data_IF_249009330035
#
_entry.id   IF_249009330035
#
_cell.length_a   1.000
_cell.length_b   1.000
_cell.length_c   1.000
_cell.angle_alpha   90.00
_cell.angle_beta   90.00
_cell.angle_gamma   90.00
#
_symmetry.space_group_name_H-M   'P 1'
#
loop_
_entity.id
_entity.type
_entity.pdbx_description
1 polymer ?
#
# COMPACT_ATOMS: atom_id res chain seq x y z
N UNK A 1 -18.38 20.13 -20.63
CA UNK A 1 -17.22 20.40 -20.66
C UNK A 1 -16.13 19.22 -20.29
N UNK A 2 -15.00 18.70 -20.52
CA UNK A 2 -13.92 17.74 -20.64
C UNK A 2 -13.64 17.71 -18.86
N UNK A 3 -13.86 16.58 -18.03
CA UNK A 3 -13.14 16.79 -16.45
C UNK A 3 -11.64 16.73 -16.91
N UNK A 4 -11.30 17.04 -15.43
CA UNK A 4 -10.19 17.57 -15.25
C UNK A 4 -9.52 16.20 -14.83
N UNK A 5 -7.96 15.52 -15.72
CA UNK A 5 -7.51 14.47 -15.32
C UNK A 5 -7.27 14.37 -13.86
N UNK A 6 -7.53 13.20 -13.25
CA UNK A 6 -6.80 12.59 -11.64
C UNK A 6 -5.56 12.54 -12.29
N UNK A 7 -4.76 12.65 -10.80
CA UNK A 7 -3.58 12.86 -10.89
C UNK A 7 -2.68 11.96 -9.35
N UNK A 8 -1.45 11.08 -9.78
CA UNK A 8 -1.18 9.99 -8.86
C UNK A 8 -0.65 10.93 -8.28
N UNK A 9 -0.11 10.37 -7.05
CA UNK A 9 0.56 10.66 -5.64
C UNK A 9 2.12 10.57 -6.74
N UNK A 10 3.00 11.88 -6.38
CA UNK A 10 4.67 11.81 -6.80
C UNK A 10 5.15 12.31 -5.67
N UNK A 11 4.63 11.38 -4.61
CA UNK A 11 5.42 11.68 -3.15
C UNK A 11 6.03 10.33 -2.75
N UNK A 12 7.55 10.26 -2.34
CA UNK A 12 7.86 9.48 -1.79
C UNK A 12 7.63 8.81 -0.73
N UNK A 13 8.26 7.22 -0.34
CA UNK A 13 7.35 6.58 0.51
C UNK A 13 7.49 7.07 1.82
N UNK A 14 6.50 6.90 3.01
CA UNK A 14 6.29 7.84 4.27
C UNK A 14 6.43 9.05 4.37
N UNK A 15 5.60 10.13 2.93
CA UNK A 15 5.73 11.38 3.12
C UNK A 15 4.13 11.92 2.50
N UNK A 16 3.70 10.93 2.11
CA UNK A 16 2.12 11.31 2.07
C UNK A 16 1.52 11.29 2.83
N UNK A 17 -0.40 11.76 2.88
CA UNK A 17 -1.05 10.87 3.90
C UNK A 17 -1.82 10.14 2.93
N UNK A 18 -2.27 9.07 3.88
CA UNK A 18 -3.05 7.85 3.76
C UNK A 18 -4.69 8.26 3.86
N UNK A 19 -5.43 7.56 2.42
CA UNK A 19 -6.43 7.61 2.62
C UNK A 19 -7.42 7.21 3.00
N UNK A 20 -8.47 7.26 3.59
CA UNK A 20 -9.23 6.06 4.51
C UNK A 20 -9.85 4.87 3.59
N UNK A 21 -10.05 3.90 3.80
CA UNK A 21 -9.96 2.66 2.78
C UNK A 21 -11.75 2.91 3.16
N UNK A 22 -12.34 2.81 1.62
CA UNK A 22 -13.58 2.87 1.20
C UNK A 22 -14.87 1.91 1.80
N UNK A 23 -14.11 0.92 2.23
CA UNK A 23 -14.48 -0.26 3.45
C UNK A 23 -13.64 -1.26 3.87
N UNK A 24 -14.04 -1.76 5.16
CA UNK A 24 -13.12 -2.61 5.74
C UNK A 24 -12.88 -3.70 5.25
N UNK A 25 -11.29 -4.67 4.55
CA UNK A 25 -10.81 -5.49 4.50
C UNK A 25 -10.12 -5.12 2.98
N UNK A 26 -10.75 -3.84 2.40
CA UNK A 26 -10.29 -3.41 0.97
C UNK A 26 -8.71 -3.37 1.15
N UNK A 27 -7.92 -3.92 -0.10
CA UNK A 27 -6.65 -3.44 0.20
C UNK A 27 -6.36 -1.99 0.39
N UNK A 28 -5.57 -1.30 1.45
CA UNK A 28 -5.25 0.17 0.93
C UNK A 28 -4.74 0.26 -0.06
N UNK A 29 -4.60 1.66 -0.35
CA UNK A 29 -4.41 2.00 -2.07
C UNK A 29 -2.54 2.39 -1.54
N UNK A 30 -1.93 2.82 -2.37
CA UNK A 30 -0.40 3.21 -2.41
C UNK A 30 -0.45 4.51 -1.90
N UNK A 31 -0.02 5.27 -0.97
CA UNK A 31 -0.14 6.59 -0.95
C UNK A 31 1.08 8.30 -1.78
N UNK A 32 1.84 6.37 -1.73
CA UNK A 32 3.49 7.36 -2.45
C UNK A 32 3.71 6.66 -3.90
N UNK A 33 4.52 7.58 -5.11
CA UNK A 33 4.76 6.77 -6.42
C UNK A 33 5.17 5.69 -5.80
N UNK A 34 5.09 5.07 -7.39
CA UNK A 34 5.52 3.30 -7.40
C UNK A 34 6.05 3.23 -8.44
N UNK A 35 6.09 4.28 -9.55
CA UNK A 35 6.37 3.73 -11.22
C UNK A 35 8.25 3.24 -10.79
N UNK A 36 8.94 3.36 -9.73
CA UNK A 36 10.72 3.36 -9.62
C UNK A 36 10.53 1.93 -9.31
N UNK A 37 9.46 1.05 -8.98
CA UNK A 37 9.26 -0.27 -7.67
C UNK A 37 8.58 -1.08 -8.82
N UNK A 38 8.15 -0.70 -10.30
CA UNK A 38 7.25 -1.72 -10.74
C UNK A 38 8.44 -2.22 -12.23
N UNK A 39 8.08 -3.25 -13.00
CA UNK A 39 7.18 -3.83 -12.54
C UNK A 39 8.01 -4.92 -11.25
N UNK A 40 7.13 -5.81 -10.58
CA UNK A 40 7.31 -7.04 -9.49
C UNK A 40 7.24 -7.69 -10.05
N UNK A 41 8.50 -8.69 -9.95
CA UNK A 41 9.05 -9.87 -10.91
C UNK A 41 9.68 -11.11 -9.76
N UNK A 42 9.58 -11.95 -10.10
CA UNK A 42 9.77 -13.00 -9.08
C UNK A 42 11.37 -12.64 -8.34
N UNK A 43 11.94 -12.82 -9.37
CA UNK A 43 13.70 -12.27 -9.07
C UNK A 43 13.78 -10.97 -8.23
N UNK A 44 12.99 -10.04 -8.36
CA UNK A 44 13.06 -8.50 -7.81
C UNK A 44 11.22 -7.88 -7.55
N UNK A 45 11.76 -8.29 -6.01
CA UNK A 45 10.04 -7.03 -5.56
C UNK A 45 10.50 -6.11 -4.60
N UNK A 46 10.78 -5.05 -4.87
CA UNK A 46 11.48 -3.93 -4.24
C UNK A 46 10.39 -3.92 -3.00
N UNK A 47 8.83 -3.55 -3.45
CA UNK A 47 8.10 -3.75 -2.19
C UNK A 47 8.54 -4.35 -1.49
N UNK A 48 9.16 -5.44 -1.37
CA UNK A 48 8.92 -6.55 0.05
C UNK A 48 10.29 -5.06 0.90
N UNK A 49 11.53 -4.53 0.14
CA UNK A 49 12.51 -4.06 1.08
C UNK A 49 11.90 -3.23 1.91
N UNK A 50 10.76 -2.70 1.49
CA UNK A 50 10.10 -1.71 2.63
C UNK A 50 9.32 -2.31 3.73
N UNK A 51 8.31 -3.00 2.79
CA UNK A 51 6.87 -3.79 3.60
C UNK A 51 7.33 -5.25 4.29
N UNK A 52 8.35 -6.14 4.23
CA UNK A 52 8.64 -7.20 5.01
C UNK A 52 9.36 -6.94 5.77
N UNK A 53 8.71 -6.55 7.12
CA UNK A 53 9.14 -6.00 8.28
C UNK A 53 8.05 -6.49 9.17
N UNK A 54 7.98 -7.97 9.63
CA UNK A 54 6.90 -8.24 10.15
C UNK A 54 6.98 -8.41 11.93
N UNK A 55 8.30 -7.61 12.11
CA UNK A 55 8.63 -7.38 14.05
C UNK A 55 7.80 -5.78 13.97
N UNK A 56 7.22 -5.70 13.05
CA UNK A 56 6.75 -4.02 13.14
C UNK A 56 4.96 -4.12 13.24
N UNK A 57 5.05 -5.64 13.03
CA UNK A 57 3.57 -5.60 12.87
C UNK A 57 2.65 -5.38 14.56
N UNK A 58 1.65 -4.83 14.68
CA UNK A 58 1.13 -4.57 16.17
C UNK A 58 1.87 -3.31 16.80
N UNK A 59 2.94 -2.92 16.49
CA UNK A 59 3.55 -1.61 16.49
C UNK A 59 2.63 -0.44 16.60
N UNK A 60 2.97 0.50 17.22
CA UNK A 60 2.16 1.76 17.00
C UNK A 60 3.15 2.44 15.71
N UNK A 61 2.19 3.21 14.45
CA UNK A 61 2.41 3.87 13.41
C UNK A 61 3.29 5.54 14.27
N UNK A 62 4.30 5.61 13.37
CA UNK A 62 4.62 7.09 13.48
C UNK A 62 3.98 8.61 12.60
N UNK A 63 3.22 8.62 13.46
CA UNK A 63 2.72 9.49 12.79
C UNK A 63 2.83 11.50 12.01
N UNK A 64 3.87 11.52 12.61
CA UNK A 64 5.57 12.65 12.14
C UNK A 64 6.08 12.51 11.60
N UNK A 65 5.20 13.36 10.29
CA UNK A 65 5.46 13.13 8.77
C UNK A 65 6.95 13.68 8.27
N UNK A 66 7.88 14.27 9.29
CA UNK A 66 9.08 15.01 9.16
C UNK A 66 9.82 13.57 8.84
N UNK A 67 9.91 12.11 9.78
CA UNK A 67 10.09 10.97 9.62
C UNK A 67 9.60 9.75 9.29
N UNK A 68 10.28 8.84 8.54
CA UNK A 68 9.79 7.82 7.85
C UNK A 68 9.16 6.33 8.70
N UNK A 69 8.04 6.63 8.79
CA UNK A 69 7.23 5.59 9.21
C UNK A 69 7.41 4.00 8.61
N UNK A 70 8.05 2.47 9.67
CA UNK A 70 7.28 1.56 9.27
C UNK A 70 5.80 0.97 8.92
N UNK A 71 5.96 0.48 7.71
CA UNK A 71 4.42 -0.10 7.03
C UNK A 71 4.44 -1.31 6.97
N UNK A 72 4.21 -2.33 7.88
CA UNK A 72 4.65 -3.64 7.71
C UNK A 72 3.23 -4.45 6.85
N UNK A 73 3.28 -5.93 6.23
CA UNK A 73 2.36 -6.19 5.73
C UNK A 73 1.58 -6.64 6.90
N UNK A 74 0.07 -7.27 6.77
CA UNK A 74 -0.41 -7.95 7.99
C UNK A 74 0.09 -8.93 7.95
N UNK A 75 -0.54 -9.81 8.72
CA UNK A 75 0.26 -11.75 9.44
C UNK A 75 -0.72 -11.99 7.64
N UNK A 76 -1.97 -11.84 7.05
CA UNK A 76 -2.30 -12.60 6.10
C UNK A 76 -1.53 -12.65 5.16
N UNK A 77 -0.35 -11.56 4.66
CA UNK A 77 0.60 -11.75 3.51
C UNK A 77 1.25 -13.06 3.60
N UNK A 78 1.23 -13.66 4.88
CA UNK A 78 2.54 -14.79 5.16
C UNK A 78 2.05 -15.94 4.78
N UNK A 79 2.93 -17.48 4.85
CA UNK A 79 2.14 -18.50 4.72
C UNK A 79 2.07 -19.31 6.20
N UNK A 80 2.53 -18.67 7.41
CA UNK A 80 2.21 -19.29 8.73
C UNK A 80 2.17 -17.83 9.73
N UNK A 81 1.91 -18.71 10.59
CA UNK A 81 2.68 -17.69 11.69
C UNK A 81 3.70 -17.20 12.23
N UNK A 82 4.90 -18.14 11.62
CA UNK A 82 6.04 -17.96 12.08
C UNK A 82 6.43 -16.21 11.20
N UNK A 83 5.70 -16.08 10.25
CA UNK A 83 5.94 -15.01 9.43
C UNK A 83 7.20 -14.75 8.53
N UNK A 84 7.42 -15.91 8.18
CA UNK A 84 9.02 -15.69 7.87
C UNK A 84 8.99 -16.22 6.22
N UNK A 85 8.05 -16.61 5.31
CA UNK A 85 7.58 -16.35 4.02
C UNK A 85 6.63 -15.58 3.54
N UNK A 86 6.76 -14.75 2.92
CA UNK A 86 5.52 -14.14 1.92
C UNK A 86 5.03 -15.39 0.93
N UNK A 87 3.49 -15.67 1.41
CA UNK A 87 2.26 -15.74 0.55
C UNK A 87 2.85 -16.14 -0.71
N UNK A 88 2.43 -17.08 -2.10
CA UNK A 88 2.74 -16.74 -2.77
C UNK A 88 1.64 -15.92 -3.39
N UNK A 89 0.54 -15.77 -3.67
CA UNK A 89 -0.30 -15.11 -3.49
C UNK A 89 -0.76 -13.91 -3.35
N UNK A 90 -0.03 -13.86 -2.29
CA UNK A 90 0.72 -11.81 -2.18
C UNK A 90 1.64 -11.35 -2.17
N UNK A 91 2.29 -12.10 -3.09
CA UNK A 91 3.76 -11.83 -3.62
C UNK A 91 3.25 -10.18 -4.89
N UNK A 92 2.88 -10.61 -5.82
CA UNK A 92 2.45 -9.46 -6.70
C UNK A 92 1.63 -8.62 -5.68
N UNK A 93 2.21 -7.17 -5.83
CA UNK A 93 1.39 -6.62 -4.86
C UNK A 93 0.65 -5.76 -5.25
N UNK A 94 0.66 -5.25 -6.81
CA UNK A 94 0.20 -4.43 -7.40
C UNK A 94 -1.23 -5.19 -7.76
N UNK A 95 -1.22 -6.69 -7.63
CA UNK A 95 -2.75 -7.22 -8.00
C UNK A 95 -3.76 -6.51 -7.29
N UNK A 96 -3.59 -6.47 -5.99
CA UNK A 96 -4.62 -6.02 -5.19
C UNK A 96 -4.37 -4.44 -4.78
N UNK A 97 -2.97 -3.66 -4.79
CA UNK A 97 -2.83 -2.54 -4.39
C UNK A 97 -2.18 -1.81 -5.24
N UNK A 98 -2.99 -0.66 -5.26
CA UNK A 98 -3.02 0.39 -6.77
C UNK A 98 -2.41 1.78 -6.16
N UNK A 99 -2.00 2.50 -6.66
CA UNK A 99 -1.75 3.98 -6.48
C UNK A 99 -3.08 5.07 -6.26
N UNK A 100 -3.29 5.44 -4.83
CA UNK A 100 -4.12 6.48 -4.74
C UNK A 100 -4.02 7.43 -5.86
N UNK A 101 -5.08 8.21 -6.25
CA UNK A 101 -5.44 9.61 -6.91
C UNK A 101 -5.82 10.81 -6.45
N UNK A 102 -5.82 11.44 -6.81
CA UNK A 102 -6.93 12.61 -6.61
C UNK A 102 -8.22 12.89 -7.08
N UNK A 103 -8.36 11.36 -7.37
CA UNK A 103 -9.89 11.49 -7.99
C UNK A 103 -11.09 11.48 -7.24
N UNK A 104 -12.51 12.00 -7.10
CA UNK A 104 -13.08 11.70 -5.95
C UNK A 104 -13.82 10.73 -6.94
N UNK A 105 -14.80 10.02 -6.32
CA UNK A 105 -15.10 9.14 -6.28
C UNK A 105 -17.21 9.39 -6.93
N UNK A 106 -17.08 8.71 -8.31
CA UNK A 106 -18.45 9.34 -8.14
C UNK A 106 -19.83 8.77 -7.73
N UNK A 107 -19.66 7.75 -7.09
CA UNK A 107 -20.40 7.38 -6.06
C UNK A 107 -19.85 7.10 -5.06
N UNK A 108 -20.93 7.39 -3.88
CA UNK A 108 -20.86 6.74 -2.04
C UNK A 108 -20.65 5.75 -2.22
N UNK A 109 -19.69 4.65 -1.45
CA UNK A 109 -19.70 3.31 -1.49
C UNK A 109 -20.62 3.06 0.06
N UNK A 110 -21.56 1.82 -0.43
CA UNK A 110 -22.80 1.32 0.77
C UNK A 110 -22.19 0.07 1.28
N UNK A 111 -21.14 -0.68 0.74
CA UNK A 111 -20.88 -1.90 0.96
C UNK A 111 -20.25 -2.01 2.68
N UNK A 112 -20.92 -2.79 3.38
CA UNK A 112 -20.44 -2.94 4.58
C UNK A 112 -19.98 -4.19 4.74
#
# INVERSE_FOLDING_TARGET
PTPTPAAYSDAKPGRNEWLPRAWDGIPPQIPHRTDMYLPVVAADNQCLDCHDVPKYIDKPRNTDRSKKSKSPMSRDHYTDETLETVAGARFTCTQCHVPQSNATPLVESTFR
#
